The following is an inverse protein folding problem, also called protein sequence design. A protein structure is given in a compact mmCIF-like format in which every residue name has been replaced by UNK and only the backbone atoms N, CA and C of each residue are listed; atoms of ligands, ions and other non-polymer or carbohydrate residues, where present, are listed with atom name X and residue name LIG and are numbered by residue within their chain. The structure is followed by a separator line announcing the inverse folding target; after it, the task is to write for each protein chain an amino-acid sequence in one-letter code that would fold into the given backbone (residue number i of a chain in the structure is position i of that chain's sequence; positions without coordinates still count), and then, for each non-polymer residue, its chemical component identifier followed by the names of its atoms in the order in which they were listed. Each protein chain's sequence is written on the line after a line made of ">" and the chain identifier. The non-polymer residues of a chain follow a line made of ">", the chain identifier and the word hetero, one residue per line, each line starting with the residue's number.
data_IF_163402101640
#
_entry.id   IF_163402101640
#
_cell.length_a   1.000
_cell.length_b   1.000
_cell.length_c   1.000
_cell.angle_alpha   90.00
_cell.angle_beta   90.00
_cell.angle_gamma   90.00
#
_symmetry.space_group_name_H-M   'P 1'
#
loop_
_entity.id
_entity.type
_entity.pdbx_description
1 polymer ?
#
# COMPACT_ATOMS: atom_id res chain seq x y z
N UNK A 1 -3.14 29.57 -20.87
CA UNK A 1 -3.01 28.29 -21.14
C UNK A 1 -2.08 27.18 -19.55
N UNK A 2 -3.26 26.34 -19.51
CA UNK A 2 -2.68 25.93 -18.12
C UNK A 2 -1.40 24.76 -18.79
N UNK A 3 -0.54 24.36 -17.98
CA UNK A 3 0.29 23.63 -18.80
C UNK A 3 -0.08 21.71 -18.35
N UNK A 4 -0.29 21.17 -19.24
CA UNK A 4 -0.70 19.82 -19.14
C UNK A 4 -0.13 19.03 -18.36
N UNK A 5 -1.04 18.29 -16.94
CA UNK A 5 -0.57 17.93 -15.95
C UNK A 5 -0.95 16.62 -15.93
N UNK A 6 -1.22 16.40 -17.34
CA UNK A 6 -1.74 14.79 -17.44
C UNK A 6 -0.35 14.01 -17.77
N UNK A 7 1.00 14.94 -18.49
CA UNK A 7 1.75 13.75 -19.20
C UNK A 7 2.86 14.02 -18.43
N UNK A 8 2.86 14.11 -17.03
CA UNK A 8 3.96 14.43 -15.91
C UNK A 8 3.22 12.70 -15.32
N UNK A 9 1.57 12.51 -14.88
CA UNK A 9 1.56 11.27 -14.52
C UNK A 9 1.60 9.91 -15.18
N UNK A 10 1.43 9.80 -16.31
CA UNK A 10 1.85 8.92 -17.65
C UNK A 10 3.29 8.46 -17.47
N UNK A 11 3.96 9.47 -17.81
CA UNK A 11 5.97 9.27 -17.56
C UNK A 11 5.96 8.78 -16.10
N UNK A 12 5.42 8.65 -14.86
CA UNK A 12 6.05 8.58 -13.71
C UNK A 12 5.54 7.43 -13.63
N UNK A 13 4.37 6.82 -14.03
CA UNK A 13 3.11 5.19 -14.11
C UNK A 13 4.31 4.58 -15.24
N UNK A 14 5.28 5.30 -16.38
CA UNK A 14 6.14 4.01 -17.42
C UNK A 14 7.64 3.68 -16.32
N UNK A 15 7.82 4.33 -15.02
CA UNK A 15 8.99 4.46 -14.52
C UNK A 15 9.01 3.29 -13.26
N UNK A 16 7.99 3.19 -12.66
CA UNK A 16 7.36 2.61 -11.38
C UNK A 16 7.76 0.97 -12.14
N UNK A 17 8.25 0.16 -11.28
CA UNK A 17 8.38 -1.32 -11.50
C UNK A 17 6.83 -1.57 -11.24
N UNK A 18 6.84 -3.00 -12.10
CA UNK A 18 5.55 -3.43 -12.30
C UNK A 18 5.38 -5.27 -11.86
N UNK A 19 6.68 -5.70 -11.34
CA UNK A 19 6.71 -7.08 -10.80
C UNK A 19 7.42 -6.65 -9.44
N UNK A 20 7.27 -7.94 -8.67
CA UNK A 20 8.47 -8.20 -7.58
C UNK A 20 9.68 -8.25 -8.17
N UNK A 21 10.14 -8.66 -9.41
CA UNK A 21 11.12 -8.92 -10.06
C UNK A 21 12.27 -7.44 -10.71
N UNK A 22 11.15 -7.03 -10.84
CA UNK A 22 11.29 -5.45 -11.82
C UNK A 22 11.96 -4.50 -10.33
N UNK A 23 11.21 -5.03 -9.26
CA UNK A 23 11.95 -3.94 -7.93
C UNK A 23 12.75 -4.07 -7.41
N UNK A 24 13.82 -2.76 -7.91
CA UNK A 24 14.91 -2.74 -7.13
C UNK A 24 15.03 -2.60 -5.55
N UNK A 25 16.33 -3.41 -4.48
CA UNK A 25 16.32 -3.33 -3.34
C UNK A 25 15.63 -3.75 -2.64
N UNK A 26 15.10 -3.32 -1.68
CA UNK A 26 14.06 -4.33 -0.62
C UNK A 26 14.52 -6.06 -1.17
N UNK A 27 15.25 -6.69 -0.88
CA UNK A 27 15.43 -8.08 -1.29
C UNK A 27 14.40 -9.23 -0.75
N UNK A 28 14.63 -9.16 0.95
CA UNK A 28 14.24 -9.74 1.60
C UNK A 28 12.70 -9.58 1.86
N UNK A 29 12.06 -8.03 1.53
CA UNK A 29 10.91 -7.64 1.33
C UNK A 29 10.51 -8.41 0.52
N UNK A 30 10.97 -8.03 -0.89
CA UNK A 30 10.75 -9.05 -2.15
C UNK A 30 10.47 -10.44 -2.12
N UNK A 31 11.45 -11.08 -1.88
CA UNK A 31 11.39 -12.32 -1.27
C UNK A 31 9.54 -13.05 -0.61
N UNK A 32 9.94 -12.56 0.62
CA UNK A 32 9.15 -13.05 1.64
C UNK A 32 7.46 -12.52 1.27
N UNK A 33 7.19 -11.07 0.26
CA UNK A 33 6.46 -11.01 -0.45
C UNK A 33 5.73 -11.80 -1.56
N UNK A 34 6.56 -12.75 -2.21
CA UNK A 34 6.48 -13.31 -3.18
C UNK A 34 5.95 -14.86 -2.45
N UNK A 35 6.59 -15.21 -1.34
CA UNK A 35 6.24 -16.29 -0.91
C UNK A 35 4.46 -16.66 -0.19
N UNK A 36 4.40 -15.27 0.10
CA UNK A 36 3.08 -14.77 0.75
C UNK A 36 1.61 -14.51 -0.61
N UNK A 37 2.02 -13.94 -1.30
CA UNK A 37 1.64 -13.30 -2.53
C UNK A 37 0.88 -15.39 -3.44
N UNK A 38 2.43 -16.16 -3.79
CA UNK A 38 2.14 -17.20 -4.17
C UNK A 38 1.03 -18.40 -3.09
N UNK A 39 1.22 -18.17 -2.09
CA UNK A 39 0.67 -18.93 -0.91
C UNK A 39 -1.12 -18.90 -1.09
N UNK A 40 -1.21 -17.37 -1.32
CA UNK A 40 -2.68 -16.89 -1.21
C UNK A 40 -2.91 -17.34 -2.60
N UNK A 41 -2.26 -17.35 -3.59
CA UNK A 41 -3.13 -17.44 -4.96
C UNK A 41 -3.03 -19.14 -4.95
N UNK A 42 -2.19 -19.89 -4.75
CA UNK A 42 -2.01 -21.08 -4.38
C UNK A 42 -3.33 -21.90 -3.35
N UNK A 43 -4.20 -21.09 -2.97
CA UNK A 43 -5.58 -21.59 -2.41
C UNK A 43 -6.46 -20.69 -2.81
N UNK A 44 -6.58 -19.68 -3.51
CA UNK A 44 -7.44 -18.88 -4.03
C UNK A 44 -8.35 -18.04 -2.58
N UNK A 45 -7.54 -17.68 -1.91
CA UNK A 45 -7.73 -16.59 -1.19
C UNK A 45 -7.33 -15.26 -0.67
N UNK A 46 -7.76 -14.19 -0.25
CA UNK A 46 -7.35 -12.85 -0.04
C UNK A 46 -5.72 -13.35 0.98
N UNK A 47 -5.15 -12.50 0.79
CA UNK A 47 -3.61 -12.30 1.29
C UNK A 47 -4.01 -12.24 2.53
N UNK A 48 -3.38 -12.67 3.55
CA UNK A 48 -3.49 -11.65 4.71
C UNK A 48 -3.03 -9.84 4.90
N UNK A 49 -3.22 -9.78 5.89
CA UNK A 49 -3.38 -8.19 5.98
C UNK A 49 -1.31 -7.62 5.91
N UNK A 50 -1.03 -6.46 5.00
CA UNK A 50 0.65 -6.33 4.83
C UNK A 50 0.50 -5.00 5.77
N UNK A 51 1.22 -4.64 6.41
CA UNK A 51 2.02 -3.56 7.06
C UNK A 51 3.60 -3.27 6.48
N UNK A 52 3.61 -2.02 5.91
CA UNK A 52 4.58 -1.78 5.05
C UNK A 52 5.40 -0.42 6.06
N UNK A 53 6.30 -0.55 6.59
CA UNK A 53 7.15 0.28 7.78
C UNK A 53 8.59 0.87 6.81
N UNK A 54 8.61 2.12 6.85
CA UNK A 54 9.72 2.66 6.44
C UNK A 54 9.67 4.21 5.95
N UNK A 55 10.81 4.92 5.96
CA UNK A 55 10.98 6.48 5.85
C UNK A 55 9.93 6.41 4.19
N UNK A 56 10.01 7.56 3.59
CA UNK A 56 9.49 8.22 2.73
C UNK A 56 10.24 7.71 1.28
N UNK A 57 9.31 7.94 0.34
CA UNK A 57 10.18 7.67 -1.06
C UNK A 57 11.07 6.01 -1.16
N UNK A 58 10.76 5.02 -0.28
CA UNK A 58 11.26 4.23 -0.58
C UNK A 58 10.37 2.94 -1.26
N UNK A 59 9.31 3.23 -1.74
CA UNK A 59 8.45 2.50 -2.61
C UNK A 59 6.97 1.65 -1.93
N UNK A 60 6.67 2.03 -1.03
CA UNK A 60 5.86 1.64 -0.32
C UNK A 60 4.05 1.30 -0.85
N UNK A 61 4.07 1.89 -2.08
CA UNK A 61 3.11 2.23 -2.66
C UNK A 61 3.41 1.33 -3.74
N UNK A 62 4.49 1.79 -4.36
CA UNK A 62 5.17 0.51 -5.71
C UNK A 62 4.23 -0.33 -5.27
N UNK A 63 5.23 -1.26 -3.83
CA UNK A 63 4.82 -2.44 -3.46
C UNK A 63 3.72 -3.02 -3.12
N UNK A 64 2.63 -2.01 -2.57
CA UNK A 64 1.15 -2.45 -2.61
C UNK A 64 0.74 -2.46 -3.82
N UNK A 65 0.85 -1.82 -4.93
CA UNK A 65 0.33 -1.91 -6.31
C UNK A 65 0.94 -3.32 -6.82
N UNK A 66 2.39 -3.29 -6.68
CA UNK A 66 2.50 -4.70 -7.44
C UNK A 66 1.95 -5.75 -6.65
N UNK A 67 2.17 -6.28 -5.34
CA UNK A 67 1.46 -6.92 -4.20
C UNK A 67 -0.44 -7.52 -5.52
N UNK A 68 -0.83 -6.17 -5.43
CA UNK A 68 -2.32 -6.69 -6.39
C UNK A 68 -2.51 -7.12 -7.19
N UNK A 69 -1.26 -6.61 -8.20
CA UNK A 69 -1.29 -7.37 -10.07
C UNK A 69 -0.42 -8.50 -9.62
N UNK A 70 0.34 -9.19 -9.05
CA UNK A 70 0.82 -9.78 -9.06
C UNK A 70 -0.37 -11.36 -8.22
N UNK A 71 -1.50 -11.04 -7.42
CA UNK A 71 -2.42 -11.26 -6.87
C UNK A 71 -3.89 -11.27 -7.97
N UNK A 72 -3.47 -10.84 -9.19
CA UNK A 72 -4.65 -10.93 -10.46
C UNK A 72 -5.84 -9.99 -9.97
N UNK A 73 -5.67 -9.17 -9.05
CA UNK A 73 -7.03 -8.05 -8.77
C UNK A 73 -6.88 -6.70 -8.29
N UNK A 74 -8.23 -5.95 -8.37
CA UNK A 74 -8.40 -4.54 -8.39
C UNK A 74 -7.20 -4.31 -7.14
N UNK A 75 -6.61 -2.81 -7.39
CA UNK A 75 -5.97 -1.64 -6.97
C UNK A 75 -6.76 -0.52 -5.85
N UNK A 76 -7.16 -0.14 -5.02
CA UNK A 76 -7.69 1.03 -4.66
C UNK A 76 -6.50 1.51 -3.56
N UNK A 77 -6.36 2.57 -3.49
CA UNK A 77 -5.74 3.93 -3.10
C UNK A 77 -6.63 4.95 -2.44
N UNK A 78 -5.92 5.06 -0.80
CA UNK A 78 -6.20 6.23 -0.27
C UNK A 78 -5.54 6.54 0.72
N UNK A 79 -5.03 7.72 1.65
CA UNK A 79 -4.76 8.16 2.75
C UNK A 79 -5.39 8.47 4.37
N UNK A 80 -4.46 7.80 5.39
CA UNK A 80 -5.16 8.24 6.92
C UNK A 80 -5.76 9.77 6.82
N UNK A 81 -5.30 10.77 6.54
CA UNK A 81 -5.85 11.62 6.23
C UNK A 81 -7.02 12.22 5.56
N UNK A 82 -7.09 11.73 4.44
CA UNK A 82 -8.57 11.78 3.94
C UNK A 82 -9.43 10.82 5.18
N UNK A 83 -8.92 9.41 5.53
CA UNK A 83 -10.58 9.00 5.73
C UNK A 83 -10.60 9.70 6.84
N UNK A 84 -11.70 10.77 7.09
CA UNK A 84 -11.75 12.05 8.10
C UNK A 84 -12.62 11.45 8.95
N UNK A 85 -13.87 10.34 8.04
CA UNK A 85 -15.14 9.80 8.90
C UNK A 85 -15.34 8.39 8.96
N UNK A 86 -15.84 7.55 9.58
CA UNK A 86 -16.30 5.93 9.78
C UNK A 86 -16.70 5.62 8.55
N UNK A 87 -17.67 6.79 7.82
CA UNK A 87 -18.60 6.61 6.64
C UNK A 87 -17.66 6.54 5.73
N UNK A 88 -16.57 7.26 5.59
CA UNK A 88 -15.65 7.45 4.27
C UNK A 88 -14.98 5.91 4.39
N UNK A 89 -14.61 5.59 5.50
CA UNK A 89 -14.13 3.93 5.77
C UNK A 89 -15.10 3.21 4.93
N UNK A 90 -16.50 2.99 5.93
CA UNK A 90 -16.59 2.29 5.05
C UNK A 90 -17.61 2.40 3.53
N UNK A 91 -17.52 3.49 3.13
CA UNK A 91 -17.93 3.60 1.80
C UNK A 91 -17.11 3.01 1.04
N UNK A 92 -15.53 3.00 1.44
CA UNK A 92 -14.77 2.34 0.77
C UNK A 92 -14.20 0.88 0.61
N UNK A 93 -14.69 0.10 1.74
CA UNK A 93 -15.13 -0.79 2.12
C UNK A 93 -16.02 -1.88 1.37
N UNK A 94 -17.65 -1.17 1.44
CA UNK A 94 -18.22 -1.72 0.95
C UNK A 94 -18.22 -1.98 -1.11
N UNK A 95 -17.43 -0.67 -1.29
CA UNK A 95 -17.25 -1.10 -2.86
C UNK A 95 -15.92 -1.94 -3.23
N UNK A 96 -15.36 -2.98 -2.34
CA UNK A 96 -14.62 -3.53 -2.38
C UNK A 96 -15.20 -5.12 -3.51
N UNK A 97 -14.73 -5.56 -4.32
CA UNK A 97 -14.74 -7.05 -4.38
C UNK A 97 -13.68 -7.73 -3.56
N UNK A 98 -14.01 -9.51 -3.95
CA UNK A 98 -13.34 -10.50 -3.32
C UNK A 98 -12.01 -10.60 -3.56
N UNK A 99 -11.04 -10.05 -2.82
CA UNK A 99 -9.88 -10.41 -2.91
C UNK A 99 -8.89 -8.98 -3.18
N UNK A 100 -10.08 -8.23 -3.54
CA UNK A 100 -9.24 -6.70 -3.82
C UNK A 100 -8.12 -6.23 -2.72
N UNK A 101 -7.32 -5.80 -2.99
CA UNK A 101 -6.59 -4.58 -2.15
C UNK A 101 -6.43 -3.55 -1.72
N UNK A 102 -6.54 -3.24 -0.54
CA UNK A 102 -7.42 -2.12 -0.05
C UNK A 102 -5.57 -1.12 0.30
N UNK A 103 -5.17 -0.21 -0.16
CA UNK A 103 -4.15 0.59 0.14
C UNK A 103 -4.36 1.73 1.15
N UNK A 104 -3.83 1.91 2.26
CA UNK A 104 -3.75 3.20 3.00
C UNK A 104 -2.31 3.72 3.52
N UNK A 105 -2.37 4.72 2.62
CA UNK A 105 -0.59 5.60 3.05
C UNK A 105 -1.30 6.30 4.41
N UNK A 106 -0.17 6.56 5.30
CA UNK A 106 -0.17 7.53 6.30
C UNK A 106 -0.86 6.58 7.46
N UNK A 107 -1.31 5.44 7.62
CA UNK A 107 -2.04 5.19 8.13
C UNK A 107 -2.75 4.51 9.74
N UNK A 108 -1.21 5.02 10.38
CA UNK A 108 -0.88 6.00 12.14
C UNK A 108 -1.82 7.30 11.89
N UNK A 109 -2.72 8.09 11.03
CA UNK A 109 -3.16 8.93 11.01
C UNK A 109 -4.88 9.49 11.11
N UNK A 110 -4.92 8.03 10.91
CA UNK A 110 -6.54 7.48 11.22
C UNK A 110 -6.70 7.70 12.96
N UNK A 111 -8.18 8.36 12.95
CA UNK A 111 -8.68 8.60 13.76
C UNK A 111 -8.70 7.55 14.75
N UNK A 112 -9.26 7.31 15.88
CA UNK A 112 -9.70 6.35 16.76
C UNK A 112 -10.80 5.71 16.19
N UNK A 113 -12.37 6.74 15.89
CA UNK A 113 -13.47 6.45 15.87
C UNK A 113 -13.78 5.20 14.04
N UNK A 114 -12.09 6.07 13.37
CA UNK A 114 -11.97 5.09 11.98
C UNK A 114 -11.40 3.66 12.61
N UNK A 115 -10.21 3.66 13.59
CA UNK A 115 -9.72 2.36 13.75
C UNK A 115 -10.27 1.53 14.11
N UNK A 116 -11.59 2.13 15.22
CA UNK A 116 -12.67 0.87 15.94
C UNK A 116 -13.41 0.28 14.98
N UNK A 117 -13.94 1.10 13.45
CA UNK A 117 -14.71 0.26 12.50
C UNK A 117 -13.67 -0.62 11.39
N UNK A 118 -12.38 -0.44 11.35
CA UNK A 118 -11.25 -1.20 10.76
C UNK A 118 -11.35 -2.12 11.08
N UNK A 119 -11.11 -2.47 13.08
CA UNK A 119 -11.06 -3.58 13.75
C UNK A 119 -11.81 -4.70 13.01
N UNK A 120 -12.80 -5.22 13.04
CA UNK A 120 -13.68 -5.84 12.85
C UNK A 120 -13.79 -6.35 11.04
N UNK A 121 -13.65 -4.96 10.52
CA UNK A 121 -13.32 -5.31 8.70
C UNK A 121 -12.10 -5.87 8.73
N UNK A 122 -10.96 -5.94 9.48
CA UNK A 122 -9.68 -7.01 9.19
C UNK A 122 -10.15 -8.35 9.63
N UNK A 123 -10.78 -8.32 10.77
CA UNK A 123 -10.58 -9.54 11.39
C UNK A 123 -11.62 -10.77 10.92
N UNK A 124 -13.06 -9.99 11.02
CA UNK A 124 -13.80 -10.92 10.64
C UNK A 124 -15.29 -10.48 9.28
N UNK A 125 -14.50 -9.70 8.21
CA UNK A 125 -14.94 -9.09 6.90
C UNK A 125 -16.09 -8.64 7.51
N UNK A 126 -16.07 -7.98 8.70
CA UNK A 126 -17.67 -7.02 8.18
C UNK A 126 -17.84 -5.68 9.12
N UNK A 127 -18.43 -4.58 9.22
CA UNK A 127 -18.71 -3.68 9.33
C UNK A 127 -20.20 -3.64 10.13
N UNK A 128 -20.21 -3.41 11.47
CA UNK A 128 -20.85 -2.48 12.63
C UNK A 128 -21.39 -1.35 12.59
N UNK A 129 -22.06 -0.56 11.47
CA UNK A 129 -22.79 1.19 11.70
C UNK A 129 -23.62 1.53 12.63
N UNK A 130 -23.65 2.34 12.93
CA UNK A 130 -24.35 3.18 13.89
C UNK A 130 -25.25 3.89 12.81
N UNK A 131 -26.72 3.28 12.86
CA UNK A 131 -27.55 4.85 11.55
C UNK A 131 -28.43 5.65 12.30
N UNK A 132 -28.79 6.28 12.63
CA UNK A 132 -29.27 7.51 13.54
C UNK A 132 -28.58 7.93 14.45
N UNK A 133 -29.49 8.61 15.34
CA UNK A 133 -28.83 9.36 16.81
C UNK A 133 -29.96 9.34 17.87
N UNK A 134 -29.64 9.15 18.90
CA UNK A 134 -30.29 9.28 20.56
C UNK A 134 -30.99 7.20 20.72
N UNK A 135 -32.18 7.51 21.33
CA UNK A 135 -33.20 6.50 21.35
C UNK A 135 -33.11 5.36 20.17
N UNK A 136 -32.87 5.95 19.01
CA UNK A 136 -33.58 5.57 17.73
C UNK A 136 -32.38 4.55 16.86
N UNK A 137 -30.96 5.03 17.48
CA UNK A 137 -30.07 4.65 17.33
C UNK A 137 -30.16 3.18 16.65
N UNK A 138 -29.39 2.74 15.93
CA UNK A 138 -29.82 1.39 15.25
C UNK A 138 -28.03 0.88 14.64
N UNK A 139 -27.61 -0.19 15.49
CA UNK A 139 -26.64 -0.86 14.79
C UNK A 139 -27.21 -1.95 13.39
N UNK A 140 -26.44 -1.74 12.70
CA UNK A 140 -26.24 -2.75 11.49
C UNK A 140 -25.25 -3.32 11.33
N UNK A 141 -25.03 -4.68 10.59
CA UNK A 141 -24.00 -5.35 10.22
C UNK A 141 -23.97 -5.35 9.06
N UNK A 142 -23.04 -4.91 8.46
CA UNK A 142 -22.68 -5.31 6.99
C UNK A 142 -21.46 -6.26 6.59
N UNK A 143 -21.69 -7.28 5.84
CA UNK A 143 -20.55 -8.38 5.65
C UNK A 143 -19.83 -7.74 4.34
N UNK A 144 -18.79 -7.76 4.46
CA UNK A 144 -17.58 -7.80 3.70
C UNK A 144 -17.12 -8.79 2.51
N UNK A 145 -16.69 -9.00 1.64
CA UNK A 145 -16.32 -9.73 0.28
C UNK A 145 -14.81 -9.07 1.68
N UNK A 146 -13.77 -10.90 1.56
CA UNK A 146 -12.40 -11.22 2.18
C UNK A 146 -11.98 -10.22 1.27
N UNK A 147 -10.43 -9.15 1.41
CA UNK A 147 -9.58 -8.58 1.13
C UNK A 147 -8.37 -8.12 1.92
N UNK A 148 -7.52 -7.59 0.83
CA UNK A 148 -6.21 -7.18 1.33
C UNK A 148 -6.01 -6.14 1.90
N UNK A 149 -5.55 -5.84 3.35
CA UNK A 149 -5.44 -4.32 3.35
C UNK A 149 -3.67 -3.97 3.56
N UNK A 150 -3.53 -3.09 2.80
CA UNK A 150 -1.76 -2.91 3.05
C UNK A 150 -1.99 -1.61 3.65
N UNK A 151 -1.52 -1.36 5.07
CA UNK A 151 -0.91 -0.32 5.29
C UNK A 151 0.23 0.31 5.12
N UNK A 152 0.31 1.49 4.83
CA UNK A 152 1.91 2.29 4.78
C UNK A 152 2.35 3.35 6.38
N UNK A 153 3.32 3.37 6.55
CA UNK A 153 3.44 3.87 7.68
C UNK A 153 5.20 4.49 7.69
N UNK A 154 5.07 5.72 8.04
CA UNK A 154 7.07 6.09 8.21
C UNK A 154 7.30 6.19 9.60
N UNK A 155 6.24 6.01 10.49
CA UNK A 155 6.10 6.39 11.93
C UNK A 155 5.27 5.07 12.75
N UNK A 156 5.81 3.95 12.81
CA UNK A 156 5.38 2.37 13.42
C UNK A 156 4.93 2.36 14.55
N UNK A 157 5.81 3.38 15.54
CA UNK A 157 5.36 3.98 16.60
C UNK A 157 4.18 4.75 17.33
N UNK A 158 4.28 5.25 16.17
CA UNK A 158 2.59 6.03 16.48
C UNK A 158 0.93 5.27 16.11
N UNK A 159 1.37 3.85 15.40
CA UNK A 159 0.45 3.05 15.24
C UNK A 159 -0.19 2.42 16.50
N UNK A 160 -1.24 2.36 17.04
CA UNK A 160 -1.75 1.64 17.96
C UNK A 160 -1.40 -0.25 18.31
N UNK A 161 -1.47 -0.53 19.19
CA UNK A 161 -1.27 -2.11 19.27
C UNK A 161 -2.51 -2.73 19.13
N UNK A 162 -3.59 -2.22 19.04
CA UNK A 162 -4.49 -3.13 18.49
C UNK A 162 -4.56 -2.75 17.15
N UNK A 163 -4.45 -2.20 16.16
CA UNK A 163 -4.25 -2.12 14.90
C UNK A 163 -2.75 -2.78 13.89
N UNK A 164 -1.73 -2.32 14.94
CA UNK A 164 -0.14 -2.95 14.78
C UNK A 164 -0.78 -4.87 14.71
N UNK A 165 -1.61 -5.43 15.81
CA UNK A 165 -1.01 -7.31 15.56
C UNK A 165 -2.40 -7.42 14.57
N UNK A 166 -3.18 -7.00 14.08
CA UNK A 166 -4.03 -7.30 13.02
C UNK A 166 -3.29 -7.39 11.68
N UNK A 167 -1.59 -6.70 11.53
CA UNK A 167 -1.36 -6.91 10.59
C UNK A 167 -0.21 -8.35 10.35
N UNK A 168 -1.39 -9.11 9.59
CA UNK A 168 0.02 -10.70 9.45
C UNK A 168 1.40 -10.65 8.89
N UNK A 169 1.29 -9.77 7.91
CA UNK A 169 2.73 -9.82 6.95
C UNK A 169 2.88 -8.39 7.78
N UNK A 170 3.70 -7.85 9.03
CA UNK A 170 4.74 -6.83 8.83
C UNK A 170 5.90 -6.48 7.96
N UNK A 171 6.21 -5.80 7.54
CA UNK A 171 7.74 -5.52 6.38
C UNK A 171 8.52 -4.01 6.18
N UNK A 172 9.40 -4.04 6.96
CA UNK A 172 10.53 -2.91 7.15
C UNK A 172 11.38 -3.07 6.02
N UNK A 173 11.07 -1.75 5.16
CA UNK A 173 11.68 -1.06 4.45
C UNK A 173 12.72 -0.67 4.89
N UNK A 174 13.75 -0.63 4.69
CA UNK A 174 14.95 0.30 4.86
C UNK A 174 15.85 0.98 3.48
N UNK A 175 16.92 1.61 3.72
CA UNK A 175 17.36 2.82 2.80
C UNK A 175 17.74 1.95 2.16
N UNK A 176 17.93 2.65 0.42
CA UNK A 176 18.93 1.69 -0.69
C UNK A 176 19.97 1.90 -0.79
N UNK A 177 21.16 0.86 -0.49
CA UNK A 177 22.56 1.33 -0.82
C UNK A 177 22.75 1.76 -2.27
N UNK A 178 24.16 2.75 -2.13
CA UNK A 178 24.84 3.58 -3.98
C UNK A 178 24.32 1.82 -4.62
N UNK A 179 24.26 1.43 -4.39
CA UNK A 179 24.41 -0.09 -5.69
C UNK A 179 23.21 0.01 -6.39
N UNK A 180 22.04 -0.31 -5.11
CA UNK A 180 20.79 -0.35 -5.54
C UNK A 180 20.17 1.11 -6.38
N UNK A 181 20.21 2.30 -5.74
CA UNK A 181 20.09 3.29 -6.08
C UNK A 181 21.03 3.56 -7.65
N UNK A 182 22.10 3.18 -7.99
CA UNK A 182 22.33 2.96 -9.61
C UNK A 182 21.77 2.32 -10.32
N UNK A 183 21.56 1.18 -10.12
CA UNK A 183 20.20 0.46 -10.54
C UNK A 183 19.04 1.42 -10.93
N UNK A 184 18.50 1.86 -10.28
CA UNK A 184 16.99 2.67 -10.46
C UNK A 184 17.45 3.61 -11.37
N UNK A 185 18.44 4.48 -10.59
CA UNK A 185 18.66 5.82 -11.78
C UNK A 185 18.82 5.24 -12.83
N UNK A 186 20.06 4.13 -13.64
CA UNK A 186 19.89 3.61 -14.90
C UNK A 186 18.80 3.41 -15.30
N UNK A 187 18.05 2.39 -14.71
CA UNK A 187 16.30 1.97 -15.30
C UNK A 187 15.93 3.16 -15.83
N UNK A 188 15.99 4.17 -14.46
CA UNK A 188 14.97 5.57 -15.29
C UNK A 188 15.05 6.15 -15.98
N UNK A 189 16.71 6.70 -16.28
CA UNK A 189 16.84 6.80 -17.43
C UNK A 189 16.59 6.21 -19.09
N UNK A 190 17.03 4.63 -19.01
CA UNK A 190 17.13 3.95 -20.17
C UNK A 190 15.34 4.00 -20.70
N UNK A 191 14.36 3.82 -19.93
CA UNK A 191 13.25 4.20 -19.74
C UNK A 191 12.54 5.51 -20.03
N UNK A 192 13.35 6.75 -20.11
CA UNK A 192 13.19 7.78 -20.79
C UNK A 192 14.22 8.49 -21.83
N UNK A 193 14.94 7.50 -22.04
CA UNK A 193 15.41 7.54 -23.35
C UNK A 193 16.71 8.44 -23.25
N UNK A 194 16.99 8.83 -22.09
CA UNK A 194 18.42 9.81 -21.58
C UNK A 194 19.27 9.39 -21.74
N UNK A 195 20.37 9.21 -22.24
CA UNK A 195 21.71 8.63 -22.12
C UNK A 195 22.36 9.25 -20.95
N UNK A 196 23.00 8.08 -20.30
CA UNK A 196 23.46 8.30 -18.90
C UNK A 196 24.62 7.44 -18.45
N UNK A 197 25.41 7.72 -18.32
CA UNK A 197 26.73 7.12 -18.25
C UNK A 197 26.83 6.50 -17.04
N UNK A 198 27.86 5.76 -16.96
CA UNK A 198 27.81 4.53 -15.22
C UNK A 198 28.57 5.61 -13.98
N UNK A 199 29.40 5.98 -14.32
CA UNK A 199 29.96 7.69 -13.51
C UNK A 199 29.19 8.41 -13.13
N UNK A 200 28.27 8.74 -14.34
CA UNK A 200 26.92 9.78 -13.54
C UNK A 200 25.84 9.35 -13.50
N UNK A 201 25.59 7.92 -13.13
CA UNK A 201 24.41 7.41 -12.09
C UNK A 201 25.49 7.16 -10.90
N UNK A 202 26.57 6.31 -11.02
CA UNK A 202 26.90 6.18 -9.54
C UNK A 202 27.05 7.35 -9.15
N UNK A 203 27.38 8.83 -9.57
CA UNK A 203 27.44 10.12 -9.07
C UNK A 203 26.06 10.72 -8.35
N UNK A 204 25.23 10.74 -8.98
CA UNK A 204 23.34 10.55 -8.88
C UNK A 204 23.42 9.98 -7.36
N UNK A 205 23.48 8.64 -7.75
CA UNK A 205 23.03 7.63 -6.77
C UNK A 205 23.98 7.80 -4.93
N UNK A 206 25.30 8.46 -5.42
CA UNK A 206 26.01 9.30 -4.16
C UNK A 206 25.04 10.49 -3.61
N UNK A 207 24.90 10.89 -3.83
CA UNK A 207 24.30 12.49 -3.76
C UNK A 207 22.20 12.13 -3.20
N UNK A 208 21.61 11.03 -3.75
CA UNK A 208 20.44 10.49 -3.51
C UNK A 208 20.50 10.39 -1.85
#
# INVERSE_FOLDING_TARGET
>A
VAPDEDGDDDLATGIRPLSLDDFVGQRQVCTNLRVFVEAARARSEALDHVLLVGPPGLGKTTLAQIVARELGVSFRATAGPVIARSGDLAALLTNLQPHDVLFIDEIHRLSPAVEEILYPAMEDFHLDLIIGEGPAARSVRIDLPPFTLVGATTRSGLLTTPLRERFGIPMRLNFYDTEDLVLIVSRGARILSVPLTDDGALEIARRS
#
